data_IF_258257322523
#
_entry.id   IF_258257322523
#
_cell.length_a   1.000
_cell.length_b   1.000
_cell.length_c   1.000
_cell.angle_alpha   90.00
_cell.angle_beta   90.00
_cell.angle_gamma   90.00
#
_symmetry.space_group_name_H-M   'P 1'
#
loop_
_entity.id
_entity.type
_entity.pdbx_description
1 polymer ?
#
# COMPACT_ATOMS: atom_id res chain seq x y z
N UNK A 1 28.43 30.47 -16.04
CA UNK A 1 27.03 30.04 -15.85
C UNK A 1 26.50 29.21 -15.06
N UNK A 2 26.12 29.84 -13.74
CA UNK A 2 25.74 28.58 -13.18
C UNK A 2 24.77 27.53 -13.65
N UNK A 3 24.11 26.61 -13.01
CA UNK A 3 22.96 25.38 -13.87
C UNK A 3 21.79 25.97 -13.64
N UNK A 4 21.41 26.72 -12.50
CA UNK A 4 20.55 28.03 -11.71
C UNK A 4 20.15 28.81 -13.09
N UNK A 5 21.09 29.50 -13.43
CA UNK A 5 21.13 30.68 -14.41
C UNK A 5 20.79 30.19 -15.69
N UNK A 6 21.30 28.76 -16.33
CA UNK A 6 21.14 28.19 -17.85
C UNK A 6 19.24 27.91 -17.38
N UNK A 7 19.26 27.19 -16.11
CA UNK A 7 17.35 26.69 -16.20
C UNK A 7 16.64 28.30 -16.10
N UNK A 8 17.07 29.39 -15.50
CA UNK A 8 16.18 30.54 -15.39
C UNK A 8 15.87 30.76 -17.32
N UNK A 9 17.09 31.06 -18.00
CA UNK A 9 17.72 31.54 -19.33
C UNK A 9 16.55 30.83 -20.14
N UNK A 10 16.50 29.58 -19.59
CA UNK A 10 15.77 28.53 -20.39
C UNK A 10 14.34 28.55 -20.28
N UNK A 11 14.02 28.70 -18.77
CA UNK A 11 12.58 29.22 -18.46
C UNK A 11 11.91 30.20 -19.46
N UNK A 12 12.59 31.42 -19.26
CA UNK A 12 11.85 32.67 -19.71
C UNK A 12 12.11 32.46 -21.45
N UNK A 13 13.27 31.43 -22.03
CA UNK A 13 12.41 31.19 -23.49
C UNK A 13 11.26 30.39 -23.66
N UNK A 14 11.20 29.35 -22.58
CA UNK A 14 9.75 28.88 -22.79
C UNK A 14 8.24 29.66 -23.23
N UNK A 15 8.87 30.67 -21.82
CA UNK A 15 7.65 30.93 -21.98
C UNK A 15 7.19 32.35 -23.24
N UNK A 16 8.47 32.69 -23.00
CA UNK A 16 8.20 33.26 -24.55
C UNK A 16 7.29 32.67 -25.80
N UNK A 17 8.28 31.42 -25.75
CA UNK A 17 7.48 30.36 -26.83
C UNK A 17 5.81 29.91 -26.56
N UNK A 18 5.43 30.13 -25.38
CA UNK A 18 4.00 29.50 -24.63
C UNK A 18 3.62 30.94 -25.51
N UNK A 19 3.80 32.28 -25.03
CA UNK A 19 3.35 33.36 -25.41
C UNK A 19 3.05 33.58 -26.63
N UNK A 20 3.58 33.36 -27.75
CA UNK A 20 3.89 33.58 -28.69
C UNK A 20 3.46 32.59 -30.08
N UNK A 21 2.94 31.33 -29.53
CA UNK A 21 2.52 30.41 -29.99
C UNK A 21 0.76 30.04 -29.82
N UNK A 22 0.08 29.23 -30.47
CA UNK A 22 -0.83 28.89 -30.23
C UNK A 22 -0.86 27.22 -30.51
N UNK A 23 -1.87 26.67 -29.86
CA UNK A 23 -2.18 24.99 -30.34
C UNK A 23 -0.96 24.09 -29.49
N UNK A 24 -0.15 22.89 -30.31
CA UNK A 24 0.02 22.58 -30.02
C UNK A 24 1.88 23.03 -29.40
N UNK A 25 2.19 23.58 -30.25
CA UNK A 25 3.84 24.81 -29.96
C UNK A 25 3.88 25.12 -28.26
N UNK A 26 2.54 25.29 -28.30
CA UNK A 26 1.81 26.16 -26.69
C UNK A 26 2.12 25.00 -26.05
N UNK A 27 1.34 24.13 -26.20
CA UNK A 27 1.39 22.92 -24.78
C UNK A 27 2.88 22.41 -24.53
N UNK A 28 3.41 22.37 -25.55
CA UNK A 28 5.00 21.90 -25.77
C UNK A 28 5.50 22.67 -24.44
N UNK A 29 5.59 23.77 -25.01
CA UNK A 29 6.33 24.91 -24.10
C UNK A 29 5.73 24.86 -22.60
N UNK A 30 4.25 24.89 -22.23
CA UNK A 30 3.96 24.38 -21.27
C UNK A 30 4.45 23.13 -20.32
N UNK A 31 4.22 21.96 -21.30
CA UNK A 31 5.05 20.85 -21.07
C UNK A 31 6.72 20.48 -19.52
N UNK A 32 7.27 21.32 -20.95
CA UNK A 32 8.69 21.13 -20.62
C UNK A 32 8.98 22.60 -19.56
N UNK A 33 8.27 23.48 -19.63
CA UNK A 33 7.98 24.38 -18.34
C UNK A 33 7.18 23.50 -16.23
N UNK A 34 6.54 22.62 -17.47
CA UNK A 34 6.11 21.69 -15.97
C UNK A 34 6.80 20.29 -15.48
N UNK A 35 8.08 20.31 -16.56
CA UNK A 35 8.91 19.08 -15.99
C UNK A 35 9.97 20.07 -15.11
N UNK A 36 10.29 21.63 -15.95
CA UNK A 36 11.39 22.28 -14.69
C UNK A 36 11.20 22.19 -13.59
N UNK A 37 9.64 22.87 -13.44
CA UNK A 37 8.62 23.09 -11.77
C UNK A 37 8.91 21.78 -10.87
N UNK A 38 8.78 20.86 -12.17
CA UNK A 38 8.71 19.49 -11.28
C UNK A 38 10.06 19.17 -10.28
N UNK A 39 11.17 19.62 -11.18
CA UNK A 39 12.76 19.52 -10.87
C UNK A 39 12.79 20.00 -9.91
N UNK A 40 12.21 21.64 -9.62
CA UNK A 40 12.56 22.22 -8.70
C UNK A 40 11.49 22.13 -7.78
N UNK A 41 10.81 20.95 -7.41
CA UNK A 41 10.01 20.49 -6.43
C UNK A 41 8.61 21.25 -6.18
N UNK A 42 8.53 22.29 -7.41
CA UNK A 42 7.20 22.66 -7.28
C UNK A 42 5.66 22.32 -7.94
N UNK A 43 5.57 20.97 -7.35
CA UNK A 43 4.69 20.54 -7.86
C UNK A 43 3.16 20.78 -8.16
N UNK A 44 2.69 21.80 -7.32
CA UNK A 44 1.60 22.66 -7.81
C UNK A 44 1.52 23.17 -8.89
N UNK A 45 2.76 23.77 -9.47
CA UNK A 45 2.70 24.62 -10.38
C UNK A 45 3.26 24.15 -11.75
N UNK A 46 3.89 22.92 -11.49
CA UNK A 46 4.16 21.68 -12.25
C UNK A 46 2.31 21.22 -12.74
N UNK A 47 1.61 20.58 -12.11
CA UNK A 47 0.48 20.42 -12.66
C UNK A 47 0.10 21.53 -13.35
N UNK A 48 -0.92 22.95 -12.53
CA UNK A 48 -1.20 23.98 -13.78
C UNK A 48 -1.13 24.06 -14.77
N UNK A 49 0.51 23.46 -14.83
CA UNK A 49 1.33 23.92 -16.25
C UNK A 49 0.68 22.34 -17.14
N UNK A 50 1.10 21.02 -16.29
CA UNK A 50 0.95 19.72 -17.44
C UNK A 50 -0.76 20.03 -17.72
N UNK A 51 -1.74 20.89 -17.17
CA UNK A 51 -3.28 20.53 -16.93
C UNK A 51 -3.73 21.30 -18.08
N UNK A 52 -3.06 22.66 -18.20
CA UNK A 52 -3.13 23.43 -19.64
C UNK A 52 -2.30 23.03 -20.76
N UNK A 53 -1.70 22.08 -20.24
CA UNK A 53 -1.13 21.89 -21.64
C UNK A 53 -1.98 20.32 -22.01
N UNK A 54 -2.87 19.76 -21.62
CA UNK A 54 -3.47 18.81 -21.67
C UNK A 54 -4.56 19.25 -22.46
N UNK A 55 -5.17 20.15 -21.84
CA UNK A 55 -6.12 20.54 -22.31
C UNK A 55 -6.24 21.27 -23.59
N UNK A 56 -4.99 22.21 -24.06
CA UNK A 56 -4.72 22.21 -25.50
C UNK A 56 -4.68 21.04 -26.64
N UNK A 57 -3.80 20.21 -26.00
CA UNK A 57 -4.13 19.04 -26.77
C UNK A 57 -5.28 18.24 -27.07
N UNK A 58 -5.92 18.41 -26.27
CA UNK A 58 -7.51 17.89 -26.07
C UNK A 58 -8.14 18.46 -27.10
N UNK A 59 -8.49 19.79 -26.70
CA UNK A 59 -9.11 21.02 -27.76
C UNK A 59 -8.71 20.75 -29.33
N UNK A 60 -7.44 20.68 -29.30
CA UNK A 60 -6.85 20.70 -31.06
C UNK A 60 -7.23 19.27 -31.43
N UNK A 61 -6.93 18.21 -31.26
CA UNK A 61 -7.25 17.11 -32.17
C UNK A 61 -6.55 15.58 -30.97
N UNK A 62 -7.76 15.16 -30.08
CA UNK A 62 -7.23 14.33 -29.05
C UNK A 62 -6.55 13.46 -29.73
N UNK A 63 -6.82 12.42 -31.12
CA UNK A 63 -6.90 11.61 -31.75
C UNK A 63 -5.28 11.69 -32.21
N UNK A 64 -4.58 12.73 -32.55
CA UNK A 64 -3.21 12.94 -33.08
C UNK A 64 -2.57 13.15 -31.95
N UNK A 65 -2.62 13.90 -30.40
CA UNK A 65 -2.04 13.75 -29.84
C UNK A 65 -1.65 12.64 -28.54
N UNK A 66 -2.09 11.74 -28.98
CA UNK A 66 -2.32 10.51 -28.23
C UNK A 66 -1.14 10.29 -26.91
N UNK A 67 0.18 10.41 -27.69
CA UNK A 67 1.93 10.52 -27.07
C UNK A 67 1.62 11.54 -26.48
N UNK A 68 1.27 12.39 -26.77
CA UNK A 68 1.30 13.91 -25.58
C UNK A 68 0.65 14.10 -24.82
N UNK A 69 -0.36 13.57 -24.98
CA UNK A 69 -1.87 13.24 -23.59
C UNK A 69 -1.12 12.35 -22.98
N UNK A 70 -0.71 11.13 -23.39
CA UNK A 70 0.18 10.06 -22.72
C UNK A 70 1.54 10.56 -21.88
N UNK A 71 2.19 10.99 -22.01
CA UNK A 71 3.40 11.59 -21.26
C UNK A 71 2.77 13.03 -20.11
N UNK A 72 1.98 13.52 -20.94
CA UNK A 72 1.50 14.82 -19.84
C UNK A 72 0.67 14.12 -18.85
N UNK A 73 0.03 12.94 -19.06
CA UNK A 73 -0.70 12.43 -17.54
C UNK A 73 0.10 11.64 -16.95
N UNK A 74 1.03 10.84 -17.28
CA UNK A 74 2.02 10.10 -16.56
C UNK A 74 2.74 11.75 -16.08
N UNK A 75 3.27 12.33 -16.02
CA UNK A 75 3.53 13.51 -15.06
C UNK A 75 2.70 14.13 -14.28
N UNK A 76 1.23 14.62 -14.78
CA UNK A 76 0.70 14.07 -13.59
C UNK A 76 0.13 13.65 -12.52
N UNK A 77 0.98 12.31 -13.10
CA UNK A 77 0.57 10.98 -11.88
C UNK A 77 1.45 11.65 -10.98
N UNK A 78 2.66 11.83 -11.51
CA UNK A 78 3.78 12.13 -10.75
C UNK A 78 3.90 12.95 -9.61
N UNK A 79 3.39 14.27 -10.07
CA UNK A 79 3.19 15.71 -9.19
C UNK A 79 2.02 15.18 -7.92
N UNK A 80 1.05 14.24 -9.15
CA UNK A 80 -0.22 14.31 -7.79
C UNK A 80 0.06 13.05 -6.84
N UNK A 81 1.45 12.36 -6.98
CA UNK A 81 1.83 11.16 -6.09
C UNK A 81 2.67 12.30 -4.99
N UNK A 82 3.47 13.08 -5.64
CA UNK A 82 4.43 13.81 -4.06
C UNK A 82 3.02 15.29 -3.75
N UNK A 83 2.40 15.47 -4.08
CA UNK A 83 0.96 15.97 -3.42
C UNK A 83 0.09 15.22 -2.66
N UNK A 84 0.48 13.84 -2.13
CA UNK A 84 -0.27 12.94 -1.53
C UNK A 84 -1.65 13.07 -2.29
N UNK A 85 -2.31 13.10 -3.32
CA UNK A 85 -3.30 13.56 -3.90
C UNK A 85 -3.64 11.90 -4.78
N UNK A 86 -3.73 11.45 -4.07
CA UNK A 86 -3.32 9.58 -4.79
C UNK A 86 -4.50 9.38 -5.80
N UNK A 87 -6.13 10.03 -5.23
CA UNK A 87 -6.66 9.51 -6.08
C UNK A 87 -6.82 10.19 -7.44
N UNK A 88 -6.30 11.21 -7.43
CA UNK A 88 -6.07 12.03 -8.46
C UNK A 88 -4.92 11.48 -9.54
N UNK A 89 -3.51 11.04 -9.12
CA UNK A 89 -2.87 10.55 -9.31
C UNK A 89 -3.33 9.04 -10.19
N UNK A 90 -4.22 8.00 -9.67
CA UNK A 90 -4.63 7.08 -10.42
C UNK A 90 -5.66 7.44 -11.62
N UNK A 91 -6.08 8.66 -11.52
CA UNK A 91 -7.17 8.84 -12.36
C UNK A 91 -6.48 9.56 -13.71
N UNK A 92 -5.51 10.59 -13.31
CA UNK A 92 -4.00 10.55 -14.41
C UNK A 92 -3.89 9.40 -15.09
N UNK A 93 -3.16 8.82 -14.28
CA UNK A 93 -2.89 7.28 -14.80
C UNK A 93 -3.71 6.62 -15.58
N UNK A 94 -5.03 6.44 -15.20
CA UNK A 94 -5.99 6.24 -16.51
C UNK A 94 -6.25 6.60 -17.35
N UNK A 95 -6.15 7.81 -17.51
CA UNK A 95 -5.81 8.36 -18.99
C UNK A 95 -4.57 8.48 -19.93
N UNK A 96 -4.02 8.13 -18.86
CA UNK A 96 -2.27 7.59 -19.46
C UNK A 96 -2.48 6.22 -20.40
N UNK A 97 -3.35 5.20 -19.76
CA UNK A 97 -3.57 3.77 -19.83
C UNK A 97 -4.36 4.01 -21.36
N UNK A 98 -5.39 4.83 -21.41
CA UNK A 98 -6.60 4.97 -22.42
C UNK A 98 -5.41 5.55 -23.74
N UNK A 99 -5.00 6.39 -23.77
CA UNK A 99 -3.65 7.23 -24.49
C UNK A 99 -2.81 5.80 -24.89
N UNK A 100 -2.12 5.07 -24.31
CA UNK A 100 -1.50 4.36 -24.33
C UNK A 100 -1.83 2.71 -25.00
N UNK A 101 -3.08 2.45 -24.83
CA UNK A 101 -3.40 1.96 -25.57
C UNK A 101 -3.89 2.06 -26.95
N UNK A 102 -3.89 3.47 -27.76
CA UNK A 102 -4.12 3.55 -28.72
C UNK A 102 -2.79 4.05 -29.63
N UNK A 103 -1.77 4.62 -28.67
CA UNK A 103 -0.49 4.22 -29.36
C UNK A 103 0.40 3.17 -29.18
N UNK A 104 -0.62 1.98 -29.02
CA UNK A 104 0.29 0.80 -29.39
C UNK A 104 1.75 0.78 -28.34
N UNK A 105 1.38 0.53 -26.78
CA UNK A 105 2.43 1.01 -26.00
C UNK A 105 2.03 -0.85 -25.14
N UNK A 106 3.42 -1.75 -24.91
CA UNK A 106 3.15 -2.93 -24.74
C UNK A 106 3.44 -3.02 -23.10
N UNK A 107 4.21 -1.99 -22.17
CA UNK A 107 3.90 -2.17 -20.94
C UNK A 107 3.33 -1.23 -20.17
N UNK A 108 1.67 -2.03 -20.27
CA UNK A 108 0.63 -1.30 -19.61
C UNK A 108 0.08 -2.18 -18.72
N UNK A 109 0.83 -3.62 -18.20
CA UNK A 109 0.78 -4.09 -17.03
C UNK A 109 1.49 -2.98 -15.65
N UNK A 110 2.32 -2.20 -15.91
CA UNK A 110 3.22 -1.90 -15.52
C UNK A 110 2.32 -0.26 -15.10
N UNK A 111 1.70 0.15 -15.74
CA UNK A 111 1.16 1.72 -15.52
C UNK A 111 -0.42 0.71 -14.49
N UNK A 112 -0.73 0.16 -15.06
CA UNK A 112 -2.34 -1.12 -14.64
C UNK A 112 -1.60 -1.05 -12.85
N UNK A 113 -0.52 -1.66 -12.37
CA UNK A 113 -0.32 -2.02 -11.38
C UNK A 113 0.19 -1.01 -10.49
N UNK A 114 0.66 0.52 -11.30
CA UNK A 114 0.77 2.04 -10.44
C UNK A 114 -0.65 2.33 -10.28
N UNK A 115 -1.57 2.22 -11.07
CA UNK A 115 -2.83 3.02 -11.21
C UNK A 115 -3.43 2.11 -9.60
N UNK A 116 -3.65 0.74 -10.06
CA UNK A 116 -3.94 -0.17 -8.63
C UNK A 116 -3.16 0.38 -7.04
N UNK A 117 -1.99 0.43 -7.45
CA UNK A 117 -1.56 1.33 -5.85
C UNK A 117 -1.90 2.21 -5.60
N UNK A 118 -2.02 3.20 -6.11
CA UNK A 118 -2.92 4.48 -6.03
C UNK A 118 -4.18 4.51 -5.56
N UNK A 119 -5.03 3.71 -6.49
CA UNK A 119 -6.35 3.39 -5.90
C UNK A 119 -6.63 3.12 -4.64
N UNK A 120 -5.77 1.89 -4.25
CA UNK A 120 -5.60 1.35 -3.23
C UNK A 120 -5.15 1.87 -2.18
N UNK A 121 -4.53 3.12 -1.95
CA UNK A 121 -3.78 3.78 -0.93
C UNK A 121 -4.97 4.94 -1.13
N UNK A 122 -5.64 5.42 -1.99
CA UNK A 122 -7.03 6.03 -1.87
C UNK A 122 -8.19 5.84 -1.25
N UNK A 123 -8.14 4.08 -0.59
CA UNK A 123 -9.51 3.76 -0.13
C UNK A 123 -10.42 3.03 -1.12
N UNK A 124 -10.04 3.25 -2.54
CA UNK A 124 -10.71 2.70 -3.58
C UNK A 124 -10.59 1.45 -4.05
N UNK A 125 -10.67 0.44 -3.01
CA UNK A 125 -10.25 -1.03 -3.25
C UNK A 125 -10.46 -1.65 -4.47
N UNK A 126 -12.28 -1.37 -4.82
CA UNK A 126 -12.59 -2.04 -6.26
C UNK A 126 -11.82 -1.80 -7.31
N UNK A 127 -11.49 -0.53 -7.62
CA UNK A 127 -10.90 0.11 -8.33
C UNK A 127 -9.25 -0.45 -8.83
N UNK A 128 -8.81 -0.72 -7.35
CA UNK A 128 -7.64 -1.39 -7.19
C UNK A 128 -7.44 -2.67 -7.91
N UNK A 129 -8.55 -3.30 -7.32
CA UNK A 129 -8.88 -5.38 -7.36
C UNK A 129 -8.96 -5.23 -9.10
N UNK A 130 -9.57 -4.36 -9.81
CA UNK A 130 -9.97 -4.04 -11.23
C UNK A 130 -8.62 -3.85 -12.36
N UNK A 131 -7.49 -3.03 -11.56
CA UNK A 131 -6.30 -2.84 -12.00
C UNK A 131 -5.34 -4.00 -11.96
N UNK A 132 -5.46 -4.63 -10.93
CA UNK A 132 -4.81 -5.64 -11.18
C UNK A 132 -4.93 -6.96 -11.66
N UNK A 133 -6.29 -7.06 -11.98
CA UNK A 133 -6.90 -7.98 -12.65
C UNK A 133 -6.99 -7.88 -14.17
N UNK A 134 -6.92 -7.22 -14.96
CA UNK A 134 -6.32 -6.45 -16.01
C UNK A 134 -5.11 -6.44 -16.54
N UNK A 135 -3.73 -6.05 -15.51
CA UNK A 135 -2.41 -6.20 -15.62
C UNK A 135 -2.38 -7.66 -15.41
N UNK A 136 -2.96 -8.82 -14.99
CA UNK A 136 -2.98 -10.06 -15.33
C UNK A 136 -3.35 -10.42 -16.72
N UNK A 137 -4.31 -10.22 -16.60
CA UNK A 137 -4.68 -10.47 -18.55
C UNK A 137 -4.13 -10.11 -19.23
N UNK A 138 -3.03 -8.78 -19.67
CA UNK A 138 -2.62 -8.73 -20.06
C UNK A 138 -0.84 -9.35 -20.55
N UNK A 139 -0.58 -9.33 -18.68
CA UNK A 139 0.82 -10.69 -18.59
C UNK A 139 0.43 -11.87 -18.93
N UNK A 140 -0.75 -12.26 -18.87
CA UNK A 140 -1.20 -13.45 -19.49
C UNK A 140 -1.10 -13.43 -21.28
N UNK A 141 -1.21 -12.39 -21.73
CA UNK A 141 -0.95 -12.58 -23.19
C UNK A 141 0.24 -12.38 -23.84
N UNK A 142 0.87 -12.12 -22.96
CA UNK A 142 2.90 -11.52 -22.81
C UNK A 142 3.14 -13.23 -22.72
N UNK A 143 2.88 -13.65 -22.05
CA UNK A 143 2.98 -15.47 -20.79
C UNK A 143 4.34 -14.96 -20.10
N UNK A 144 4.03 -13.94 -19.72
CA UNK A 144 4.51 -13.25 -18.55
C UNK A 144 4.35 -13.53 -17.19
N UNK A 145 4.92 -14.98 -16.94
CA UNK A 145 4.27 -15.33 -15.56
C UNK A 145 4.80 -14.73 -13.97
N UNK A 146 5.56 -14.14 -14.54
CA UNK A 146 6.85 -13.58 -13.27
C UNK A 146 5.95 -12.48 -12.10
N UNK A 147 5.08 -11.85 -13.04
CA UNK A 147 4.68 -10.72 -12.25
C UNK A 147 3.28 -11.11 -11.13
N UNK A 148 2.42 -12.23 -11.75
CA UNK A 148 0.91 -12.56 -11.37
C UNK A 148 1.15 -13.13 -9.83
N UNK A 149 2.22 -12.97 -8.78
CA UNK A 149 2.33 -13.48 -7.26
C UNK A 149 1.94 -12.09 -7.25
N UNK A 150 2.28 -11.06 -7.54
CA UNK A 150 2.39 -9.91 -7.15
C UNK A 150 0.43 -9.16 -7.52
N UNK A 151 0.45 -9.09 -8.41
CA UNK A 151 -0.82 -9.00 -8.72
C UNK A 151 -1.92 -9.34 -8.24
N UNK A 152 -1.70 -11.11 -7.67
CA UNK A 152 -2.63 -11.41 -6.74
C UNK A 152 -2.83 -11.38 -5.48
N UNK A 153 -1.37 -11.29 -4.94
CA UNK A 153 -1.28 -10.08 -3.60
C UNK A 153 -1.96 -8.90 -2.89
N UNK A 154 -1.83 -8.03 -4.65
CA UNK A 154 -2.25 -6.72 -3.90
C UNK A 154 -3.89 -7.17 -4.18
N UNK A 155 -4.50 -7.33 -4.64
CA UNK A 155 -6.00 -8.42 -5.14
C UNK A 155 -6.70 -8.89 -3.56
N UNK A 156 -5.65 -9.64 -2.73
CA UNK A 156 -5.78 -10.06 -1.69
C UNK A 156 -5.98 -8.77 -0.89
N UNK A 157 -5.07 -8.06 -0.65
CA UNK A 157 -5.06 -6.84 -0.17
C UNK A 157 -6.40 -5.76 -0.20
N UNK A 158 -7.07 -5.86 -1.07
CA UNK A 158 -7.80 -4.99 -1.63
C UNK A 158 -8.86 -6.03 -1.04
N UNK A 159 -9.21 -7.11 -0.96
CA UNK A 159 -10.37 -7.71 -0.80
C UNK A 159 -10.36 -8.34 0.72
N UNK A 160 -9.45 -8.37 1.27
CA UNK A 160 -9.64 -8.14 2.78
C UNK A 160 -9.61 -6.66 3.58
N UNK A 161 -9.89 -5.97 2.86
CA UNK A 161 -10.05 -4.27 2.86
C UNK A 161 -11.44 -4.33 2.97
N UNK A 162 -12.15 -4.83 1.86
CA UNK A 162 -13.40 -4.78 2.07
C UNK A 162 -14.26 -5.54 2.22
N UNK A 163 -13.60 -6.84 3.25
CA UNK A 163 -14.23 -7.90 4.03
C UNK A 163 -14.61 -9.03 3.43
N UNK A 164 -13.95 -9.30 2.34
CA UNK A 164 -14.69 -10.70 1.32
C UNK A 164 -13.10 -11.08 1.81
N UNK A 165 -13.05 -11.89 2.98
CA UNK A 165 -11.78 -12.10 3.84
C UNK A 165 -11.77 -14.22 2.57
N UNK A 166 -12.64 -14.70 2.27
CA UNK A 166 -12.51 -16.18 1.63
C UNK A 166 -12.31 -15.61 0.20
N UNK A 167 -12.54 -14.76 -0.42
CA UNK A 167 -11.55 -14.36 -1.75
C UNK A 167 -10.56 -13.93 -1.77
N UNK A 168 -10.09 -13.12 -0.01
CA UNK A 168 -8.62 -12.18 -0.28
C UNK A 168 -7.63 -13.72 0.15
N UNK A 169 -8.29 -14.76 1.04
CA UNK A 169 -7.56 -16.41 1.01
C UNK A 169 -7.07 -17.00 -0.05
N UNK A 170 -7.76 -17.00 -1.22
CA UNK A 170 -7.71 -17.50 -2.14
C UNK A 170 -7.32 -17.06 -3.31
N UNK A 171 -6.83 -15.32 -3.31
CA UNK A 171 -6.38 -14.53 -3.82
C UNK A 171 -4.70 -14.94 -3.71
N UNK A 172 -4.21 -14.81 -1.73
CA UNK A 172 -2.98 -15.02 -1.53
C UNK A 172 -2.67 -16.29 -1.39
N UNK A 173 -3.54 -17.40 -1.38
CA UNK A 173 -2.90 -18.49 -2.27
C UNK A 173 -2.48 -18.94 -3.68
N UNK A 174 -2.81 -18.11 -4.46
CA UNK A 174 -2.47 -17.75 -5.58
C UNK A 174 -1.23 -16.74 -5.76
N UNK A 175 -1.25 -16.05 -5.23
CA UNK A 175 0.39 -15.19 -4.78
C UNK A 175 1.28 -15.89 -4.22
N UNK A 176 1.02 -16.29 -3.61
CA UNK A 176 1.77 -17.78 -2.96
C UNK A 176 1.70 -18.74 -3.51
N UNK A 177 1.43 -19.32 -4.71
CA UNK A 177 1.92 -20.23 -5.38
C UNK A 177 2.59 -19.84 -6.58
N UNK A 178 2.61 -18.99 -6.62
CA UNK A 178 3.19 -17.92 -8.20
C UNK A 178 4.39 -18.02 -7.61
N UNK A 179 4.60 -17.07 -6.77
CA UNK A 179 6.15 -16.50 -6.25
C UNK A 179 6.77 -18.03 -5.76
N UNK A 180 6.12 -19.02 -5.15
CA UNK A 180 7.07 -20.53 -4.81
C UNK A 180 7.37 -20.64 -6.29
N UNK A 181 7.00 -20.67 -7.47
CA UNK A 181 7.49 -21.27 -8.71
C UNK A 181 8.82 -20.74 -9.19
N UNK A 182 9.28 -19.45 -8.90
CA UNK A 182 10.07 -18.56 -8.82
C UNK A 182 10.84 -18.42 -7.86
N UNK A 183 10.88 -19.25 -6.72
CA UNK A 183 12.22 -19.02 -5.39
C UNK A 183 11.90 -17.86 -4.72
N UNK A 184 10.93 -17.33 -4.63
CA UNK A 184 10.45 -15.96 -3.88
C UNK A 184 10.19 -16.17 -2.60
N UNK A 185 11.17 -16.65 -1.63
CA UNK A 185 11.20 -17.14 -0.05
C UNK A 185 10.35 -16.20 0.22
N UNK A 186 10.62 -15.33 0.20
CA UNK A 186 10.54 -13.92 1.38
C UNK A 186 8.76 -13.11 1.01
N UNK A 187 8.74 -13.35 -0.39
CA UNK A 187 7.06 -13.17 -1.15
C UNK A 187 6.40 -14.40 -0.68
N UNK A 188 7.02 -15.50 -0.63
CA UNK A 188 6.05 -16.77 -0.12
C UNK A 188 5.79 -16.44 1.44
N UNK A 189 6.53 -16.06 2.51
CA UNK A 189 6.55 -15.70 3.76
C UNK A 189 5.23 -14.44 3.96
N UNK A 190 5.59 -13.55 3.13
CA UNK A 190 4.75 -12.49 3.21
C UNK A 190 2.93 -12.83 3.09
N UNK A 191 3.06 -13.98 2.24
CA UNK A 191 1.68 -14.25 1.80
C UNK A 191 1.10 -15.35 3.08
N UNK A 192 2.39 -15.94 3.42
CA UNK A 192 2.00 -16.83 4.82
C UNK A 192 1.26 -15.99 6.39
N UNK A 193 1.83 -15.06 6.00
CA UNK A 193 1.68 -13.33 7.03
C UNK A 193 0.26 -13.13 6.77
N UNK A 194 -0.24 -13.19 6.03
CA UNK A 194 -1.83 -12.40 4.92
C UNK A 194 -3.06 -12.91 5.19
N UNK A 195 -2.13 -14.73 5.39
CA UNK A 195 -3.16 -15.58 4.84
C UNK A 195 -3.00 -15.87 6.63
N UNK A 196 -2.32 -15.70 7.70
CA UNK A 196 -2.65 -15.91 9.26
C UNK A 196 -3.87 -14.61 9.47
N UNK A 197 -3.57 -13.57 9.07
CA UNK A 197 -4.58 -12.12 9.51
C UNK A 197 -6.18 -12.77 8.34
N UNK A 198 -6.00 -13.23 7.60
CA UNK A 198 -7.60 -13.69 6.61
C UNK A 198 -7.91 -14.82 7.45
N UNK A 199 -7.20 -15.77 7.99
CA UNK A 199 -7.83 -17.39 8.90
C UNK A 199 -8.34 -16.72 10.34
N UNK A 200 -8.11 -15.63 10.67
CA UNK A 200 -8.16 -14.47 11.78
C UNK A 200 -9.33 -14.49 11.86
N UNK A 201 -9.65 -13.71 10.82
CA UNK A 201 -11.04 -12.79 10.67
C UNK A 201 -11.78 -14.40 10.10
N UNK A 202 -12.18 -15.36 9.30
CA UNK A 202 -12.17 -16.49 9.70
C UNK A 202 -12.60 -17.47 10.75
N UNK A 203 -11.97 -17.17 11.58
CA UNK A 203 -11.91 -18.13 12.91
C UNK A 203 -11.70 -19.38 12.57
N UNK A 204 -10.04 -19.35 12.03
CA UNK A 204 -9.88 -20.78 11.87
C UNK A 204 -8.52 -21.18 12.30
N UNK A 205 -8.14 -21.49 13.58
CA UNK A 205 -7.29 -21.54 14.66
C UNK A 205 -6.00 -22.54 13.77
N UNK A 206 -6.73 -23.60 13.17
CA UNK A 206 -5.65 -24.87 12.40
C UNK A 206 -4.62 -24.08 11.46
N UNK A 207 -5.74 -23.07 10.78
CA UNK A 207 -4.84 -22.47 9.41
C UNK A 207 -3.74 -21.39 9.80
N UNK A 208 -4.55 -20.69 10.94
CA UNK A 208 -3.59 -19.31 11.66
C UNK A 208 -2.25 -19.76 11.82
N UNK A 209 -2.23 -21.23 12.91
CA UNK A 209 -1.30 -21.98 13.22
C UNK A 209 -0.38 -22.29 11.87
N UNK A 210 -0.59 -23.52 11.06
CA UNK A 210 0.04 -23.82 9.81
C UNK A 210 0.89 -22.69 9.07
N UNK A 211 0.01 -21.45 8.81
CA UNK A 211 0.91 -20.39 8.00
C UNK A 211 1.88 -19.30 9.11
N UNK A 212 0.54 -18.90 10.27
CA UNK A 212 1.22 -17.86 11.69
C UNK A 212 2.98 -18.72 11.90
N UNK A 213 3.26 -19.60 12.20
CA UNK A 213 4.02 -20.69 12.38
C UNK A 213 5.68 -20.41 11.31
N UNK A 214 5.25 -20.60 10.20
CA UNK A 214 5.84 -20.86 9.08
C UNK A 214 6.82 -19.10 8.95
N UNK A 215 6.00 -18.33 9.01
CA UNK A 215 5.96 -16.86 9.28
C UNK A 215 6.58 -16.15 10.62
N UNK A 216 6.06 -16.36 11.45
CA UNK A 216 7.16 -16.58 12.56
C UNK A 216 8.68 -17.29 12.84
N UNK A 217 8.61 -18.12 12.08
CA UNK A 217 10.18 -19.00 12.11
C UNK A 217 10.97 -17.70 11.17
N UNK A 218 10.64 -17.67 9.95
CA UNK A 218 11.04 -16.72 9.30
C UNK A 218 11.86 -15.32 9.47
N UNK A 219 10.92 -14.97 10.22
CA UNK A 219 11.02 -13.42 10.49
C UNK A 219 11.49 -13.36 12.08
N UNK A 220 11.76 -14.30 12.71
CA UNK A 220 12.44 -14.32 13.65
C UNK A 220 14.28 -14.72 13.17
N UNK A 221 14.46 -15.49 12.14
CA UNK A 221 15.74 -15.21 11.96
C UNK A 221 16.48 -14.45 10.94
N UNK A 222 15.20 -13.34 10.82
CA UNK A 222 15.70 -12.15 9.86
C UNK A 222 16.02 -10.78 10.62
N UNK A 223 15.39 -10.86 11.71
CA UNK A 223 15.29 -9.83 13.06
C UNK A 223 14.42 -8.69 13.12
N UNK A 224 13.24 -9.54 12.19
CA UNK A 224 12.05 -8.56 12.04
C UNK A 224 11.41 -8.20 13.21
N UNK A 225 11.41 -7.49 14.33
CA UNK A 225 10.84 -7.82 15.41
C UNK A 225 9.32 -7.44 15.60
N UNK A 226 9.20 -6.31 14.59
CA UNK A 226 7.83 -5.92 14.35
C UNK A 226 6.90 -7.09 14.00
N UNK A 227 7.11 -8.04 12.62
CA UNK A 227 6.35 -9.05 12.55
C UNK A 227 6.40 -10.73 13.53
N UNK A 228 7.43 -10.40 14.04
CA UNK A 228 7.54 -10.76 15.16
C UNK A 228 6.39 -11.63 16.79
N UNK A 229 6.35 -10.26 16.97
CA UNK A 229 5.66 -10.23 18.25
C UNK A 229 3.60 -9.77 17.71
N UNK A 230 3.48 -9.13 16.73
CA UNK A 230 2.41 -9.81 15.57
C UNK A 230 2.22 -10.91 15.41
N UNK A 231 2.78 -11.75 15.41
CA UNK A 231 2.94 -13.81 14.73
C UNK A 231 2.30 -14.16 16.10
N UNK A 232 3.03 -13.72 17.40
CA UNK A 232 3.09 -14.22 18.73
C UNK A 232 1.58 -14.12 19.08
N UNK A 233 1.27 -12.71 18.75
CA UNK A 233 0.30 -12.29 19.49
C UNK A 233 -1.14 -13.08 18.03
N UNK A 234 -1.21 -13.37 17.09
CA UNK A 234 -1.69 -14.17 16.33
C UNK A 234 -2.28 -15.35 16.62
N UNK A 235 -0.82 -16.32 16.69
CA UNK A 235 -0.84 -17.77 17.02
C UNK A 235 -1.20 -17.32 18.80
N UNK A 236 -1.41 -16.58 19.42
CA UNK A 236 -2.18 -16.51 20.99
C UNK A 236 -3.75 -16.76 20.04
N UNK A 237 -4.28 -15.91 19.45
CA UNK A 237 -5.46 -16.10 19.05
C UNK A 237 -6.07 -17.58 19.09
N UNK A 238 -5.01 -17.87 18.08
CA UNK A 238 -5.51 -19.39 17.64
C UNK A 238 -5.64 -20.47 18.56
N UNK A 239 -4.45 -20.26 19.79
CA UNK A 239 -4.41 -21.64 20.73
C UNK A 239 -5.87 -21.06 21.76
N UNK A 240 -6.20 -19.88 22.20
CA UNK A 240 -7.47 -19.36 22.90
C UNK A 240 -8.75 -20.24 21.98
N UNK A 241 -8.81 -19.76 20.66
CA UNK A 241 -9.99 -20.18 19.67
C UNK A 241 -10.00 -22.19 19.89
N UNK A 242 -8.85 -22.45 20.21
CA UNK A 242 -8.59 -24.02 20.77
C UNK A 242 -8.71 -24.56 21.88
N UNK A 243 -9.04 -23.58 22.91
CA UNK A 243 -9.32 -23.84 24.22
C UNK A 243 -7.75 -23.56 25.45
N UNK A 244 -6.64 -23.78 24.78
CA UNK A 244 -5.07 -23.87 24.72
C UNK A 244 -5.00 -22.50 25.54
N UNK A 245 -5.62 -21.85 26.47
CA UNK A 245 -5.24 -21.08 27.32
C UNK A 245 -3.93 -21.14 28.20
N UNK A 246 -3.45 -22.14 28.18
CA UNK A 246 -1.39 -21.87 28.64
C UNK A 246 -1.22 -21.54 27.60
N UNK A 247 -0.54 -22.06 26.71
CA UNK A 247 -0.13 -21.75 25.51
C UNK A 247 -0.44 -20.24 24.92
N UNK A 248 -1.49 -19.73 24.62
CA UNK A 248 -2.31 -18.19 24.31
C UNK A 248 -1.67 -17.30 25.66
N UNK A 249 -1.45 -17.39 26.74
CA UNK A 249 -0.99 -16.49 27.75
C UNK A 249 0.24 -16.45 27.46
N UNK A 250 1.40 -17.63 27.19
CA UNK A 250 2.38 -17.17 27.21
C UNK A 250 3.04 -16.66 26.34
N UNK A 251 2.19 -17.24 24.66
CA UNK A 251 2.23 -16.27 23.62
C UNK A 251 1.84 -14.75 23.56
N UNK A 252 0.95 -14.36 24.40
CA UNK A 252 0.73 -13.02 24.36
C UNK A 252 1.68 -12.45 25.63
N UNK A 253 2.20 -12.71 26.41
CA UNK A 253 3.04 -12.46 27.19
C UNK A 253 4.47 -12.41 26.60
N UNK A 254 4.74 -13.42 25.80
CA UNK A 254 6.03 -12.71 24.79
C UNK A 254 5.27 -11.99 23.16
N UNK A 255 4.63 -11.56 23.23
CA UNK A 255 4.27 -10.87 22.29
C UNK A 255 4.57 -9.11 22.92
N UNK A 256 3.55 -9.04 24.14
CA UNK A 256 3.63 -7.85 24.89
C UNK A 256 5.29 -7.45 25.05
N UNK A 257 6.02 -8.63 26.17
CA UNK A 257 7.14 -8.12 26.51
C UNK A 257 8.18 -7.82 25.33
N UNK A 258 7.94 -8.19 23.99
CA UNK A 258 8.72 -7.81 22.91
C UNK A 258 8.75 -6.73 22.76
N UNK A 259 7.49 -6.57 22.90
CA UNK A 259 6.46 -4.77 21.73
C UNK A 259 7.16 -3.74 22.87
N UNK A 260 7.16 -3.95 24.20
CA UNK A 260 7.70 -3.12 25.42
C UNK A 260 9.26 -3.41 25.50
N UNK A 261 10.42 -4.54 25.41
CA UNK A 261 11.55 -4.17 25.39
C UNK A 261 12.21 -3.34 24.03
N UNK A 262 11.55 -3.34 22.94
CA UNK A 262 11.61 -2.34 21.67
C UNK A 262 11.76 -0.81 22.03
N UNK A 263 10.88 -0.36 23.13
CA UNK A 263 10.26 0.77 23.07
C UNK A 263 9.32 1.16 22.58
N UNK A 264 8.55 0.48 21.75
CA UNK A 264 7.35 0.97 20.56
C UNK A 264 6.39 1.31 21.45
N UNK A 265 5.52 2.56 21.05
CA UNK A 265 4.28 3.39 21.54
C UNK A 265 3.66 3.08 20.95
N UNK A 266 3.14 1.45 20.30
CA UNK A 266 2.28 0.57 19.75
C UNK A 266 1.08 0.33 20.63
N UNK A 267 0.47 2.32 21.32
CA UNK A 267 -0.80 1.40 22.73
C UNK A 267 -1.88 0.91 22.31
N UNK A 268 -2.19 0.85 21.17
CA UNK A 268 -3.58 0.04 20.87
C UNK A 268 -3.22 -1.69 20.95
N UNK A 269 -1.63 -1.96 20.25
CA UNK A 269 -1.66 -3.21 20.34
C UNK A 269 -1.47 -3.52 21.94
N UNK A 270 -0.70 -3.08 22.51
CA UNK A 270 -0.39 -3.54 23.69
C UNK A 270 -1.88 -3.46 24.77
N UNK A 271 -3.00 -2.51 24.65
CA UNK A 271 -4.11 -2.57 24.90
C UNK A 271 -4.96 -3.76 24.35
N UNK A 272 -5.10 -4.42 23.52
CA UNK A 272 -5.54 -5.47 22.43
C UNK A 272 -4.92 -6.85 23.28
N UNK A 273 -3.59 -6.51 23.83
CA UNK A 273 -2.85 -7.99 24.18
C UNK A 273 -3.24 -8.25 25.31
N UNK A 274 -3.03 -6.80 26.32
CA UNK A 274 -3.68 -7.05 28.02
C UNK A 274 -4.95 -7.71 28.09
N UNK A 275 -6.18 -6.93 27.02
CA UNK A 275 -7.20 -7.44 27.22
C UNK A 275 -7.68 -8.71 27.08
N UNK A 276 -7.18 -9.33 26.11
CA UNK A 276 -6.80 -10.96 25.46
C UNK A 276 -6.64 -11.63 26.66
N UNK A 277 -5.11 -11.26 27.59
CA UNK A 277 -4.85 -12.01 28.68
C UNK A 277 -5.99 -11.77 29.86
N UNK A 278 -6.13 -10.83 30.27
CA UNK A 278 -7.65 -10.49 31.26
C UNK A 278 -8.59 -11.67 31.08
N UNK A 279 -9.04 -11.63 29.80
CA UNK A 279 -9.91 -12.45 29.33
C UNK A 279 -9.75 -14.00 29.84
N UNK A 280 -8.16 -14.20 29.12
CA UNK A 280 -8.18 -15.51 29.58
C UNK A 280 -8.24 -15.80 30.96
N UNK A 281 -7.38 -14.57 32.05
CA UNK A 281 -7.65 -15.08 33.93
C UNK A 281 -8.89 -15.09 34.26
N UNK A 282 -9.99 -14.51 33.36
CA UNK A 282 -11.22 -14.53 33.93
C UNK A 282 -11.97 -15.46 33.82
N UNK A 283 -11.97 -16.60 32.26
CA UNK A 283 -12.23 -17.51 32.32
C UNK A 283 -11.56 -18.67 32.31
N UNK A 284 -10.67 -18.85 33.47
CA UNK A 284 -9.62 -19.77 33.96
C UNK A 284 -10.60 -19.47 35.30
N UNK A 285 -11.55 -18.59 35.86
CA UNK A 285 -11.35 -18.51 37.27
C UNK A 285 -10.24 -17.35 38.26
N UNK A 286 -9.82 -16.79 37.31
CA UNK A 286 -8.72 -16.00 38.13
C UNK A 286 -9.49 -14.48 38.38
N UNK A 287 -10.57 -14.16 38.79
CA UNK A 287 -10.77 -12.81 38.72
C UNK A 287 -9.92 -11.36 39.08
N UNK A 288 -9.29 -12.08 40.04
CA UNK A 288 -8.15 -10.86 40.49
C UNK A 288 -7.54 -10.57 39.61
N UNK A 289 -6.46 -11.66 38.76
CA UNK A 289 -5.83 -11.26 37.71
C UNK A 289 -5.90 -10.67 36.96
N UNK A 290 -7.43 -11.19 36.47
CA UNK A 290 -7.94 -10.28 35.37
C UNK A 290 -8.04 -8.77 35.66
N UNK A 291 -8.39 -8.26 37.08
CA UNK A 291 -8.51 -7.38 37.53
C UNK A 291 -7.28 -6.32 38.02
N UNK A 292 -6.06 -7.05 38.05
CA UNK A 292 -4.66 -6.39 38.05
C UNK A 292 -4.65 -5.86 36.20
N UNK A 293 -4.83 -6.80 35.26
CA UNK A 293 -4.56 -6.24 34.25
C UNK A 293 -5.24 -5.27 33.17
N UNK A 294 -6.55 -5.74 33.44
CA UNK A 294 -7.56 -4.75 33.34
C UNK A 294 -7.00 -3.47 33.88
N UNK A 295 -6.22 -3.20 35.31
CA UNK A 295 -5.79 -1.74 35.45
C UNK A 295 -4.41 -1.24 34.94
N UNK A 296 -3.46 -2.20 34.38
CA UNK A 296 -2.50 -1.93 33.27
C UNK A 296 -3.07 -1.69 32.03
N UNK A 297 -4.04 -2.28 31.22
CA UNK A 297 -4.96 -1.39 30.21
C UNK A 297 -5.07 -0.02 30.43
N UNK A 298 -5.63 0.80 31.35
CA UNK A 298 -5.90 1.55 31.50
C UNK A 298 -5.09 2.84 31.69
N UNK A 299 -4.00 2.05 32.62
CA UNK A 299 -2.76 2.76 32.79
C UNK A 299 -2.07 3.25 31.38
N UNK A 300 -2.28 2.16 30.20
CA UNK A 300 -2.11 2.58 29.20
C UNK A 300 -2.41 3.01 27.75
N UNK A 301 -4.06 2.99 28.20
CA UNK A 301 -4.81 4.30 27.56
C UNK A 301 -5.03 5.94 28.28
N UNK A 302 -4.22 5.90 29.26
CA UNK A 302 -4.09 7.67 30.26
C UNK A 302 -2.51 7.60 29.54
N UNK A 303 -1.37 6.63 29.20
CA UNK A 303 -0.47 7.25 28.57
C UNK A 303 -0.39 7.37 27.15
N UNK A 304 -0.99 6.74 26.13
CA UNK A 304 -1.84 7.26 25.09
C UNK A 304 -2.29 8.26 25.18
N UNK A 305 -3.37 8.81 25.63
CA UNK A 305 -4.13 10.03 25.53
C UNK A 305 -3.44 11.02 25.82
N UNK A 306 -1.93 11.38 27.18
CA UNK A 306 -1.11 12.12 27.03
C UNK A 306 0.05 12.40 25.58
N UNK A 307 0.52 11.16 24.98
CA UNK A 307 1.14 11.37 23.84
C UNK A 307 0.72 11.92 22.57
N UNK A 308 -0.67 11.86 22.48
CA UNK A 308 -1.27 12.43 21.39
C UNK A 308 -1.65 13.94 21.80
N UNK A 309 -1.68 14.25 22.88
CA UNK A 309 -1.69 15.61 23.44
C UNK A 309 -0.20 16.50 23.66
N UNK A 310 0.82 15.79 23.68
CA UNK A 310 2.21 16.16 23.36
C UNK A 310 2.29 16.64 21.71
N UNK A 311 1.79 15.85 21.03
CA UNK A 311 2.27 15.37 19.21
C UNK A 311 1.01 16.52 18.56
N UNK A 312 0.75 16.86 19.50
CA UNK A 312 -0.84 18.26 19.36
C UNK A 312 -0.34 19.72 19.12
N UNK A 313 0.70 19.60 20.39
CA UNK A 313 1.12 21.44 21.18
C UNK A 313 2.41 21.65 20.51
#
# INVERSE_FOLDING_TARGET
MSEEQALDEVSKELWQRAANNEGSIRADAYVALGRIAFDQGKFKESVALCETAKEIFEQENESEYQREIFEVNIGLSRNYERLERRQDAAQALGKAIEAAKVIEIEELDDLLRDQGRHWFVAGQYENSIACHQEAIAMTEMFLREESYGIDYFNIGMGLYELGRYEEARDAYRKSRTAFKSHDEIESVVDCDYRLTEVHIELKDPVNIIHHGQRALDFFTVLGDDRKVWTLKYFLGIAHRLLGDLETASRLYDEARNLAVALGWKEWEFLIKVDAAIADIYATNGQPDYAAEILRRVKSVQELAAKDVCDEAA
#
